data_IF_956275126010
#
_entry.id   IF_956275126010
#
_cell.length_a   1.000
_cell.length_b   1.000
_cell.length_c   1.000
_cell.angle_alpha   90.00
_cell.angle_beta   90.00
_cell.angle_gamma   90.00
#
_symmetry.space_group_name_H-M   'P 1'
#
loop_
_entity.id
_entity.type
_entity.pdbx_description
1 polymer ?
#
# COMPACT_ATOMS: atom_id res chain seq x y z
N UNK A 1 16.00 -7.39 2.28
CA UNK A 1 15.00 -7.51 3.30
C UNK A 1 13.91 -8.77 3.30
N UNK A 2 13.64 -9.29 4.28
CA UNK A 2 12.36 -10.08 4.29
C UNK A 2 11.12 -9.29 4.44
N UNK A 3 10.32 -9.25 3.13
CA UNK A 3 9.32 -9.02 3.20
C UNK A 3 8.49 -8.49 4.67
N UNK A 4 8.09 -9.08 5.64
CA UNK A 4 7.73 -8.31 6.80
C UNK A 4 8.44 -7.48 7.67
N UNK A 5 10.09 -7.35 7.31
CA UNK A 5 10.57 -6.01 7.48
C UNK A 5 10.55 -5.14 6.97
N UNK A 6 9.97 -4.77 5.75
CA UNK A 6 9.51 -3.81 4.96
C UNK A 6 8.58 -3.31 5.30
N UNK A 7 7.28 -4.50 5.70
CA UNK A 7 6.10 -4.58 6.20
C UNK A 7 6.40 -3.52 7.32
N UNK A 8 7.09 -3.88 8.66
CA UNK A 8 6.77 -3.30 9.75
C UNK A 8 7.49 -1.57 9.75
N UNK A 9 8.41 -1.61 8.52
CA UNK A 9 8.92 -0.38 8.30
C UNK A 9 7.36 0.88 8.02
N UNK A 10 6.41 0.62 6.91
CA UNK A 10 5.64 0.57 6.51
C UNK A 10 4.68 1.35 7.28
N UNK A 11 4.28 0.34 8.20
CA UNK A 11 3.80 0.25 9.36
C UNK A 11 3.94 1.58 10.45
N UNK A 12 5.63 1.00 10.83
CA UNK A 12 6.23 2.41 11.74
C UNK A 12 6.33 3.95 10.98
N UNK A 13 6.60 3.91 9.64
CA UNK A 13 6.52 5.35 8.82
C UNK A 13 5.22 5.82 9.17
N UNK A 14 3.89 5.33 9.30
CA UNK A 14 2.40 5.96 9.43
C UNK A 14 2.46 5.80 10.75
N UNK A 15 2.93 5.15 12.07
CA UNK A 15 2.51 5.68 12.97
C UNK A 15 3.84 6.50 13.29
N UNK A 16 4.87 7.01 13.09
CA UNK A 16 5.60 8.02 13.52
C UNK A 16 5.38 9.55 12.45
N UNK A 17 4.51 9.03 11.82
CA UNK A 17 3.46 10.11 10.79
C UNK A 17 2.56 10.50 11.56
N UNK A 18 1.82 9.66 12.41
CA UNK A 18 0.45 10.17 13.03
C UNK A 18 0.92 11.25 14.57
N UNK A 19 2.28 10.40 14.62
CA UNK A 19 2.83 11.04 16.16
C UNK A 19 3.30 12.42 15.36
N UNK A 20 3.62 12.71 14.66
CA UNK A 20 3.56 14.12 14.18
C UNK A 20 2.88 14.99 14.07
N UNK A 21 1.75 14.46 13.49
CA UNK A 21 0.00 15.26 13.40
C UNK A 21 0.00 16.01 14.84
N UNK A 22 -0.02 14.84 15.67
CA UNK A 22 -0.42 14.85 17.32
C UNK A 22 0.14 15.70 17.43
N UNK A 23 1.72 15.87 17.43
CA UNK A 23 2.13 17.04 17.79
C UNK A 23 2.29 17.97 17.65
N UNK A 24 1.87 18.26 15.98
CA UNK A 24 1.53 19.01 15.72
C UNK A 24 0.82 20.45 16.13
N UNK A 25 -0.90 20.14 15.92
CA UNK A 25 -1.70 19.81 16.50
C UNK A 25 -1.87 20.30 18.29
N UNK A 26 -1.00 19.86 19.26
CA UNK A 26 -0.73 19.72 20.70
C UNK A 26 0.04 21.24 20.17
N UNK A 27 0.88 21.31 20.02
CA UNK A 27 1.74 22.87 19.81
C UNK A 27 1.42 23.63 19.27
N UNK A 28 0.49 23.90 18.27
CA UNK A 28 -0.37 24.85 17.61
C UNK A 28 -1.33 25.58 19.10
N UNK A 29 -2.05 24.13 19.39
CA UNK A 29 -2.81 24.53 20.63
C UNK A 29 -2.61 25.03 21.95
N UNK A 30 -1.95 24.50 22.30
CA UNK A 30 -1.06 25.30 23.85
C UNK A 30 0.05 26.31 23.33
N UNK A 31 0.68 26.43 22.97
CA UNK A 31 1.06 27.66 22.02
C UNK A 31 -0.16 29.15 21.78
N UNK A 32 -0.98 28.49 21.33
CA UNK A 32 -2.16 29.49 20.73
C UNK A 32 -2.18 30.13 22.13
N UNK A 33 -2.76 29.26 23.30
CA UNK A 33 -3.39 29.36 24.45
C UNK A 33 -2.78 29.84 25.12
N UNK A 34 -0.92 30.02 25.11
CA UNK A 34 -0.27 30.52 26.33
C UNK A 34 -0.10 32.10 25.95
N UNK A 35 0.22 32.14 24.03
CA UNK A 35 0.52 33.30 23.86
C UNK A 35 -0.62 34.18 24.05
N UNK A 36 -1.76 33.48 23.65
CA UNK A 36 -3.48 34.76 23.86
C UNK A 36 -3.25 34.96 25.38
N UNK A 37 -2.97 34.04 26.53
CA UNK A 37 -2.97 34.56 27.75
C UNK A 37 -1.80 35.34 27.76
N UNK A 38 -0.80 35.12 27.81
CA UNK A 38 0.71 36.07 28.36
C UNK A 38 0.31 38.01 27.37
N UNK A 39 -0.36 37.69 26.02
CA UNK A 39 -0.44 39.10 25.36
C UNK A 39 -1.90 39.57 26.14
N UNK A 40 -2.89 38.87 26.50
CA UNK A 40 -4.04 39.33 27.04
C UNK A 40 -3.59 40.18 28.37
N UNK A 41 -2.59 39.23 29.29
CA UNK A 41 -2.18 40.09 30.56
C UNK A 41 -1.15 41.22 30.10
N UNK A 42 -0.29 40.81 29.37
CA UNK A 42 0.30 42.32 28.90
C UNK A 42 -0.15 43.41 28.63
N UNK A 43 -1.26 43.29 27.95
CA UNK A 43 -1.91 44.42 27.10
C UNK A 43 -2.91 44.52 28.24
N UNK A 44 -3.70 44.11 29.60
CA UNK A 44 -4.34 44.35 30.72
C UNK A 44 -3.34 44.92 31.82
N UNK A 45 -2.04 44.47 31.92
CA UNK A 45 -1.30 45.59 32.30
C UNK A 45 -0.74 46.92 32.14
N UNK A 46 -0.59 47.26 30.80
CA UNK A 46 -0.29 48.15 29.87
C UNK A 46 -1.34 49.27 30.07
N UNK A 47 -2.42 48.66 30.23
CA UNK A 47 -3.77 49.71 29.93
C UNK A 47 -3.73 49.94 31.51
N UNK A 48 -3.62 49.28 32.72
CA UNK A 48 -4.29 49.52 33.50
C UNK A 48 -3.10 50.88 34.07
N UNK A 49 -1.48 50.67 33.71
CA UNK A 49 -0.76 51.57 34.20
C UNK A 49 -0.76 53.01 33.07
N UNK A 50 -2.09 52.88 31.78
CA UNK A 50 -1.82 54.39 30.73
C UNK A 50 -1.02 54.26 29.92
N UNK A 51 0.32 53.06 29.65
CA UNK A 51 0.89 53.18 28.59
C UNK A 51 0.64 52.44 27.17
N UNK A 52 0.21 53.74 26.72
CA UNK A 52 -0.41 53.08 25.20
C UNK A 52 0.33 52.57 24.38
N UNK A 53 1.60 52.48 24.47
CA UNK A 53 2.49 51.81 23.93
C UNK A 53 2.90 50.24 24.45
N UNK A 54 2.99 50.06 25.22
CA UNK A 54 2.86 48.75 25.85
C UNK A 54 1.84 48.24 25.36
N UNK A 55 0.34 49.06 25.51
CA UNK A 55 -1.05 47.44 24.55
C UNK A 55 -0.68 47.27 23.45
N UNK A 56 -0.25 48.15 22.33
CA UNK A 56 -0.11 48.09 21.03
C UNK A 56 1.43 47.17 21.12
N UNK A 57 2.27 47.19 21.84
CA UNK A 57 3.40 46.25 21.28
C UNK A 57 2.95 45.00 21.98
N UNK A 58 1.50 44.77 22.99
CA UNK A 58 1.10 43.27 23.49
C UNK A 58 0.77 42.86 22.01
N UNK A 59 0.01 43.55 21.14
CA UNK A 59 -1.15 43.68 20.21
C UNK A 59 -0.33 42.52 19.28
N UNK A 60 1.07 43.51 18.63
CA UNK A 60 1.91 42.93 17.79
C UNK A 60 2.45 41.52 18.31
N UNK A 61 3.10 41.86 19.62
CA UNK A 61 3.88 40.41 20.47
C UNK A 61 2.88 38.89 20.03
N UNK A 62 1.38 39.59 20.66
CA UNK A 62 0.58 38.19 20.13
C UNK A 62 0.43 37.61 18.91
N UNK A 63 -0.55 38.94 17.63
CA UNK A 63 -0.36 38.12 16.51
C UNK A 63 0.99 37.99 15.89
N UNK A 64 2.37 38.24 16.32
CA UNK A 64 3.61 37.89 15.74
C UNK A 64 4.07 35.88 16.72
N UNK A 65 3.45 36.27 17.55
CA UNK A 65 3.67 35.11 18.72
C UNK A 65 3.29 33.82 18.18
N UNK A 66 1.61 34.04 17.66
CA UNK A 66 0.55 33.26 16.84
C UNK A 66 1.22 32.77 15.48
N UNK A 67 1.93 33.72 14.82
CA UNK A 67 2.02 33.45 13.58
C UNK A 67 3.10 32.10 13.64
N UNK A 68 4.21 32.53 14.65
CA UNK A 68 5.17 31.67 14.78
C UNK A 68 5.17 30.31 15.49
N UNK A 69 4.17 30.36 16.20
CA UNK A 69 3.73 28.77 16.83
C UNK A 69 3.03 28.21 15.63
N UNK A 70 2.05 28.76 14.86
CA UNK A 70 1.42 28.06 13.45
C UNK A 70 2.46 28.01 12.71
N UNK A 71 3.61 28.16 12.03
CA UNK A 71 4.72 28.16 11.22
C UNK A 71 5.25 26.87 12.16
N UNK A 72 5.68 26.72 13.27
CA UNK A 72 6.22 25.38 13.87
C UNK A 72 5.53 24.74 13.57
N UNK A 73 3.84 24.50 14.01
CA UNK A 73 3.16 23.41 13.79
C UNK A 73 3.24 23.14 12.92
N UNK A 74 3.02 23.84 11.50
CA UNK A 74 3.06 23.32 10.09
C UNK A 74 4.16 22.96 9.74
N UNK A 75 5.45 22.83 10.03
CA UNK A 75 6.50 22.19 9.83
C UNK A 75 6.55 20.55 10.19
N UNK A 76 5.77 21.08 11.51
CA UNK A 76 6.18 19.17 12.23
C UNK A 76 4.69 18.59 11.41
N UNK A 77 3.93 19.18 10.88
CA UNK A 77 2.48 18.73 10.41
C UNK A 77 3.11 17.74 9.02
N UNK A 78 3.95 18.87 8.36
CA UNK A 78 4.56 18.62 7.03
C UNK A 78 5.75 17.50 6.61
N UNK A 79 6.23 17.61 8.01
CA UNK A 79 7.03 16.10 8.31
C UNK A 79 6.36 15.16 8.56
N UNK A 80 5.10 15.10 9.12
CA UNK A 80 4.18 14.29 9.74
C UNK A 80 3.42 13.39 8.30
N UNK A 81 2.88 13.91 7.35
CA UNK A 81 2.27 13.78 6.05
C UNK A 81 3.42 13.61 5.11
N UNK A 82 4.59 13.54 4.93
CA UNK A 82 5.76 12.87 4.64
C UNK A 82 6.00 11.71 4.83
N UNK A 83 5.62 11.66 6.13
CA UNK A 83 6.20 9.94 6.85
C UNK A 83 4.68 8.96 6.71
N UNK A 84 3.57 10.17 6.55
CA UNK A 84 2.57 9.15 6.89
C UNK A 84 2.71 8.47 4.80
N UNK A 85 2.82 9.14 3.85
CA UNK A 85 3.17 9.09 2.87
C UNK A 85 4.07 8.11 2.37
N UNK A 86 5.50 7.72 2.73
CA UNK A 86 6.40 7.16 2.98
C UNK A 86 5.95 5.49 3.23
N UNK A 87 5.00 5.84 4.60
CA UNK A 87 4.37 4.74 4.99
C UNK A 87 3.42 3.97 4.08
N UNK A 88 2.61 4.76 3.62
CA UNK A 88 1.69 4.44 2.25
C UNK A 88 1.97 3.60 1.35
N UNK A 89 3.41 4.48 0.57
CA UNK A 89 4.13 4.41 -0.43
C UNK A 89 4.50 2.70 -0.59
N UNK A 90 5.07 2.51 0.98
CA UNK A 90 5.87 1.11 1.29
C UNK A 90 4.84 0.01 1.41
N UNK A 91 3.66 -0.03 2.11
CA UNK A 91 2.62 -0.72 1.80
C UNK A 91 2.13 -1.16 0.73
N UNK A 92 1.84 0.16 -0.28
CA UNK A 92 1.39 -0.01 -1.61
C UNK A 92 2.56 -0.91 -2.66
N UNK A 93 3.38 -0.53 -2.35
CA UNK A 93 4.84 -1.50 -2.85
C UNK A 93 4.69 -3.12 -2.82
N UNK A 94 4.37 -3.52 -1.55
CA UNK A 94 4.01 -4.87 -1.19
C UNK A 94 2.65 -5.69 -1.43
N UNK A 95 1.80 -4.55 -2.14
CA UNK A 95 0.58 -5.09 -2.84
C UNK A 95 -0.27 -4.62 -1.93
N UNK A 96 -0.50 -4.44 -0.64
CA UNK A 96 -1.84 -3.75 0.43
C UNK A 96 -2.09 -2.89 -0.73
N UNK A 97 -3.75 -2.93 -0.72
CA UNK A 97 -4.47 -2.15 -1.19
C UNK A 97 -4.82 -0.69 0.09
N UNK A 98 -3.74 0.15 0.01
CA UNK A 98 -3.79 1.24 0.62
C UNK A 98 -3.17 2.37 -0.51
N UNK A 99 -2.95 2.27 -1.47
CA UNK A 99 -3.01 3.47 -2.52
C UNK A 99 -3.61 4.55 -2.23
N UNK A 100 -4.74 4.46 -1.92
CA UNK A 100 -5.59 5.89 -1.73
C UNK A 100 -4.90 6.42 -0.79
N UNK A 101 -4.55 5.92 0.46
CA UNK A 101 -3.72 6.90 0.93
C UNK A 101 -2.79 7.56 0.84
N UNK A 102 -2.16 7.61 0.11
CA UNK A 102 -0.64 8.06 -0.76
C UNK A 102 -1.19 9.19 -1.80
N UNK A 103 -2.25 8.97 -2.39
CA UNK A 103 -2.76 9.62 -3.34
C UNK A 103 -3.33 10.97 -2.65
N UNK A 104 -4.19 10.46 -1.45
CA UNK A 104 -4.75 12.04 -0.36
C UNK A 104 -3.32 12.48 -0.12
N UNK A 105 -2.49 11.64 0.49
CA UNK A 105 -1.17 12.14 1.49
C UNK A 105 -0.80 13.48 0.24
N UNK A 106 -0.81 13.04 -1.41
CA UNK A 106 0.18 14.03 -2.18
C UNK A 106 -0.74 15.01 -2.58
N UNK A 107 -2.62 14.70 -3.01
CA UNK A 107 -3.18 16.05 -2.69
C UNK A 107 -3.40 16.86 -1.90
N UNK A 108 -3.14 16.52 -0.57
CA UNK A 108 -3.35 17.02 0.68
C UNK A 108 -1.43 18.24 0.30
N UNK A 109 -0.88 17.34 -0.23
CA UNK A 109 0.50 18.20 -0.37
C UNK A 109 0.03 19.48 -1.52
N UNK A 110 0.05 19.17 -2.10
CA UNK A 110 -0.23 20.35 -3.55
C UNK A 110 -1.66 21.21 -2.75
N UNK A 111 -2.71 20.84 -1.85
CA UNK A 111 -3.59 22.01 -1.57
C UNK A 111 -2.75 22.56 -0.90
N UNK A 112 -1.96 22.34 -0.02
CA UNK A 112 -1.33 23.26 1.16
C UNK A 112 -0.09 24.13 0.00
N UNK A 113 0.37 23.58 -0.95
CA UNK A 113 1.34 24.49 -1.67
C UNK A 113 0.46 25.48 -2.57
N UNK A 114 -0.61 25.20 -2.98
CA UNK A 114 -2.04 26.22 -3.45
C UNK A 114 -2.62 27.12 -2.02
N UNK A 115 -2.87 26.94 -1.39
CA UNK A 115 -3.36 27.63 -0.12
C UNK A 115 -1.99 28.93 -0.11
N UNK A 116 0.02 28.24 -0.01
CA UNK A 116 0.74 29.78 0.38
C UNK A 116 0.79 30.15 -1.06
N UNK A 117 0.62 30.26 -1.84
CA UNK A 117 0.22 30.83 -3.53
C UNK A 117 -0.70 31.96 -3.14
N UNK A 118 -1.99 31.09 -2.86
CA UNK A 118 -2.93 32.22 -2.52
C UNK A 118 -2.86 32.87 -1.38
N UNK A 119 -2.24 32.69 -0.20
CA UNK A 119 -2.26 33.79 0.94
C UNK A 119 -1.06 34.86 0.28
N UNK A 120 -0.61 34.14 -0.72
CA UNK A 120 0.99 35.59 -1.15
C UNK A 120 0.09 36.48 -2.29
N UNK A 121 -0.80 35.62 -2.98
CA UNK A 121 -1.57 36.12 -3.94
C UNK A 121 -2.32 37.03 -3.55
N UNK A 122 -3.39 36.98 -1.90
CA UNK A 122 -4.32 37.69 -1.52
C UNK A 122 -3.83 39.61 -1.49
N UNK A 123 -2.80 39.69 -1.61
CA UNK A 123 -2.25 41.23 -1.18
C UNK A 123 -2.67 41.93 -2.99
N UNK A 124 -3.03 41.33 -3.78
CA UNK A 124 -3.19 41.73 -4.91
C UNK A 124 -5.04 41.49 -5.73
N UNK A 125 -5.75 41.18 -4.54
CA UNK A 125 -7.16 40.48 -4.27
C UNK A 125 -7.61 38.96 -5.38
N UNK A 126 -6.33 39.01 -6.03
CA UNK A 126 -6.75 37.68 -7.51
C UNK A 126 -6.72 36.17 -5.83
N UNK A 127 -6.22 36.32 -5.03
CA UNK A 127 -5.75 35.47 -4.00
C UNK A 127 -6.91 34.60 -3.47
N UNK A 128 -7.82 35.47 -3.48
CA UNK A 128 -9.25 34.72 -2.78
C UNK A 128 -9.95 33.54 -3.33
N UNK A 129 -9.70 33.31 -4.64
CA UNK A 129 -10.43 32.57 -5.81
C UNK A 129 -9.12 30.89 -5.17
N UNK A 130 -8.35 31.31 -5.19
CA UNK A 130 -7.10 30.22 -5.18
C UNK A 130 -6.78 29.55 -3.87
N UNK A 131 -6.58 30.30 -2.82
CA UNK A 131 -7.46 30.02 -1.42
C UNK A 131 -8.53 28.29 -0.93
N UNK A 132 -9.66 29.04 -1.92
CA UNK A 132 -10.60 28.35 -1.50
C UNK A 132 -10.45 27.18 -2.15
N UNK A 133 -9.91 27.06 -3.60
CA UNK A 133 -9.30 25.94 -4.13
C UNK A 133 -8.50 24.79 -3.56
N UNK A 134 -7.01 25.55 -3.30
CA UNK A 134 -6.48 25.06 -2.26
C UNK A 134 -7.03 24.52 -0.80
N UNK A 135 -7.97 24.64 -0.48
CA UNK A 135 -8.64 24.63 0.69
C UNK A 135 -9.50 23.05 -0.25
N UNK A 136 -10.34 23.45 -0.71
CA UNK A 136 -11.21 22.19 -1.39
C UNK A 136 -10.15 20.98 -1.41
N UNK A 137 -8.44 20.76 -2.55
CA UNK A 137 -8.05 20.10 -2.79
C UNK A 137 -7.47 19.34 -1.49
N UNK A 138 -7.28 20.39 -0.41
CA UNK A 138 -6.55 19.90 0.62
C UNK A 138 -7.60 18.91 1.71
N UNK A 139 -9.04 19.47 1.52
CA UNK A 139 -9.82 18.76 2.13
C UNK A 139 -10.27 17.37 1.67
N UNK A 140 -10.17 17.29 0.21
CA UNK A 140 -9.73 16.23 -0.29
C UNK A 140 -8.71 14.94 -0.07
N UNK A 141 -7.64 15.94 -0.23
CA UNK A 141 -6.35 15.11 0.47
C UNK A 141 -6.82 14.49 1.64
N UNK A 142 -6.98 15.23 2.94
CA UNK A 142 -7.52 14.90 4.25
C UNK A 142 -8.31 13.64 4.20
N UNK A 143 -9.45 13.72 3.51
CA UNK A 143 -10.42 12.41 3.55
C UNK A 143 -10.02 11.22 2.47
N UNK A 144 -8.93 11.27 1.90
CA UNK A 144 -8.61 10.22 1.37
C UNK A 144 -7.28 10.00 2.20
N UNK A 145 -6.40 10.60 3.02
CA UNK A 145 -5.76 10.18 3.98
C UNK A 145 -6.44 9.15 5.19
N UNK A 146 -7.36 9.74 5.63
CA UNK A 146 -8.28 9.00 6.28
C UNK A 146 -8.73 7.35 6.00
N UNK A 147 -9.08 7.18 5.20
CA UNK A 147 -9.68 6.14 3.80
C UNK A 147 -8.50 5.36 4.13
N UNK A 148 -7.07 5.90 3.62
CA UNK A 148 -5.85 5.47 3.82
C UNK A 148 -5.89 4.22 5.05
N UNK A 149 -5.88 4.97 6.14
CA UNK A 149 -5.88 4.52 7.39
C UNK A 149 -7.08 3.43 8.25
N UNK A 150 -8.00 4.07 7.52
CA UNK A 150 -9.71 2.77 7.60
C UNK A 150 -8.66 1.27 6.83
N UNK A 151 -8.33 1.36 5.84
CA UNK A 151 -7.95 0.39 4.79
C UNK A 151 -6.73 -0.30 5.72
N UNK A 152 -5.87 0.56 6.11
CA UNK A 152 -4.46 0.07 6.71
C UNK A 152 -5.54 -1.00 8.12
N UNK A 153 -6.29 -0.43 8.81
CA UNK A 153 -7.06 -0.82 10.22
C UNK A 153 -7.36 -2.21 9.70
N UNK A 154 -8.32 -2.43 8.75
CA UNK A 154 -9.12 -3.30 7.72
C UNK A 154 -7.95 -4.38 7.31
N UNK A 155 -6.97 -4.07 6.83
CA UNK A 155 -5.73 -5.70 6.23
C UNK A 155 -5.74 -5.79 7.48
N UNK A 156 -5.05 -4.92 8.63
CA UNK A 156 -3.93 -5.49 10.10
C UNK A 156 -5.27 -5.98 10.86
N UNK A 157 -6.35 -5.79 10.55
CA UNK A 157 -7.72 -6.29 11.34
C UNK A 157 -7.48 -5.54 12.77
N UNK A 158 -7.10 -4.11 13.31
CA UNK A 158 -6.77 -3.48 14.20
C UNK A 158 -7.95 -2.25 14.25
N UNK A 159 -8.85 -2.82 15.17
CA UNK A 159 -9.90 -2.13 15.01
C UNK A 159 -10.15 -0.37 15.69
N UNK A 160 -8.79 0.10 16.05
CA UNK A 160 -8.19 1.58 16.68
C UNK A 160 -8.15 2.17 15.48
N UNK A 161 -7.06 1.34 14.57
CA UNK A 161 -6.77 2.04 13.47
C UNK A 161 -7.89 2.23 12.75
N UNK A 162 -8.60 1.08 12.14
CA UNK A 162 -10.33 1.67 11.60
C UNK A 162 -10.90 2.74 12.57
N UNK A 163 -11.21 2.97 13.22
CA UNK A 163 -12.12 3.66 14.45
C UNK A 163 -11.05 5.17 13.76
N UNK A 164 -9.60 5.17 14.07
CA UNK A 164 -9.02 6.24 13.50
C UNK A 164 -9.18 6.71 12.42
N UNK A 165 -8.89 6.01 11.22
CA UNK A 165 -9.05 6.30 9.77
C UNK A 165 -10.72 7.13 9.64
N UNK A 166 -11.46 6.62 10.18
CA UNK A 166 -12.74 7.07 9.96
C UNK A 166 -13.19 8.46 10.72
N UNK A 167 -12.55 9.16 12.07
CA UNK A 167 -12.50 10.23 12.61
C UNK A 167 -11.58 11.04 11.71
N UNK A 168 -10.86 10.42 11.02
CA UNK A 168 -9.83 11.45 10.36
C UNK A 168 -10.67 12.14 8.82
N UNK A 169 -11.24 11.25 8.68
CA UNK A 169 -12.52 11.73 7.73
C UNK A 169 -13.18 13.03 7.52
N UNK A 170 -13.39 13.06 9.27
CA UNK A 170 -14.61 14.25 9.51
C UNK A 170 -13.78 15.47 9.52
N UNK A 171 -13.75 16.51 8.59
CA UNK A 171 -12.99 17.78 8.76
C UNK A 171 -13.27 18.75 10.06
N UNK A 172 -13.32 18.26 11.48
CA UNK A 172 -13.23 18.82 12.22
C UNK A 172 -12.44 18.78 13.23
N UNK A 173 -11.09 19.39 13.37
CA UNK A 173 -9.95 19.45 13.81
C UNK A 173 -9.83 18.72 15.12
N UNK A 174 -10.44 18.84 16.11
CA UNK A 174 -10.42 18.03 17.36
C UNK A 174 -11.18 16.36 17.01
N UNK A 175 -11.83 15.48 16.45
CA UNK A 175 -12.36 14.60 15.95
C UNK A 175 -11.16 14.32 15.17
N UNK A 176 -10.36 15.02 13.98
CA UNK A 176 -9.34 14.62 13.49
C UNK A 176 -8.30 14.26 13.98
N UNK A 177 -8.03 15.00 15.10
CA UNK A 177 -7.18 14.53 15.88
C UNK A 177 -6.69 13.58 17.30
N UNK A 178 -8.16 13.62 17.13
CA UNK A 178 -8.40 11.86 17.89
C UNK A 178 -8.15 10.87 17.15
N UNK A 179 -9.03 11.20 15.71
CA UNK A 179 -8.38 10.34 14.75
C UNK A 179 -7.23 9.52 14.93
N UNK A 180 -6.16 10.76 14.67
CA UNK A 180 -4.28 10.19 14.57
C UNK A 180 -4.01 10.08 16.02
N UNK A 181 -4.69 10.01 17.19
CA UNK A 181 -4.38 9.51 18.38
C UNK A 181 -4.87 7.81 18.30
N UNK A 182 -5.85 7.29 18.18
CA UNK A 182 -6.58 6.32 17.74
C UNK A 182 -5.62 5.08 16.76
N UNK A 183 -5.55 6.19 16.03
CA UNK A 183 -4.60 5.48 14.50
C UNK A 183 -3.11 5.22 14.95
N UNK A 184 -2.57 6.59 15.96
CA UNK A 184 -0.87 5.66 16.35
C UNK A 184 -1.13 4.75 17.63
N UNK A 185 -2.37 4.77 17.95
CA UNK A 185 -2.00 3.56 19.40
C UNK A 185 -2.50 2.43 18.35
N UNK A 186 -3.18 2.19 17.45
CA UNK A 186 -3.42 1.29 17.12
C UNK A 186 -1.98 0.24 16.16
N UNK A 187 -1.85 1.47 15.48
CA UNK A 187 -0.60 0.93 14.30
C UNK A 187 0.84 0.59 15.24
N UNK A 188 0.98 1.23 16.77
CA UNK A 188 1.44 0.19 17.82
C UNK A 188 1.12 -1.70 17.94
N UNK A 189 0.30 -1.30 18.01
CA UNK A 189 -0.20 -3.10 17.93
C UNK A 189 -0.39 -3.89 17.06
N UNK A 190 -0.29 -3.16 15.77
CA UNK A 190 -0.15 -4.04 14.95
C UNK A 190 0.83 -4.90 14.31
N UNK A 191 0.67 -6.22 14.20
CA UNK A 191 1.72 -7.39 13.80
C UNK A 191 1.57 -6.93 11.93
N UNK A 192 3.02 -7.91 12.23
CA UNK A 192 2.96 -7.86 10.50
C UNK A 192 1.90 -9.69 10.11
N UNK A 193 1.48 -9.05 9.14
CA UNK A 193 0.26 -10.21 8.50
C UNK A 193 1.66 -11.60 8.36
N UNK A 194 1.41 -12.88 8.43
CA UNK A 194 2.21 -13.85 8.49
C UNK A 194 2.58 -13.88 6.75
N UNK A 195 3.96 -13.39 6.40
CA UNK A 195 4.39 -13.60 5.18
C UNK A 195 3.45 -15.05 4.87
N UNK A 196 2.27 -14.67 3.92
CA UNK A 196 1.97 -15.95 3.16
C UNK A 196 3.20 -16.80 2.05
N UNK A 197 3.60 -16.90 2.55
CA UNK A 197 4.55 -18.65 2.17
C UNK A 197 3.74 -18.92 1.34
N UNK A 198 3.50 -18.24 -0.05
CA UNK A 198 3.21 -18.83 -1.61
C UNK A 198 2.60 -20.63 -0.85
N UNK A 199 1.40 -20.53 -0.48
CA UNK A 199 1.31 -22.28 0.04
C UNK A 199 1.55 -23.00 -1.55
N UNK A 200 2.56 -23.56 -0.78
CA UNK A 200 2.88 -24.72 -2.63
C UNK A 200 1.73 -24.99 -2.84
N UNK A 201 0.94 -24.16 -3.95
CA UNK A 201 -0.10 -24.76 -4.56
C UNK A 201 -0.14 -26.55 -4.12
N UNK A 202 -1.00 -27.38 -3.60
CA UNK A 202 -0.94 -28.71 -4.08
C UNK A 202 -1.01 -28.41 -4.95
N UNK A 203 -0.26 -29.60 -5.82
CA UNK A 203 -0.46 -29.82 -7.31
C UNK A 203 -1.71 -30.15 -7.62
N UNK A 204 -2.42 -29.43 -7.74
CA UNK A 204 -3.90 -29.96 -8.65
C UNK A 204 -3.73 -30.85 -9.67
N UNK A 205 -2.86 -30.72 -10.78
CA UNK A 205 -2.20 -32.06 -11.49
C UNK A 205 -0.83 -32.34 -11.01
N UNK A 206 -0.51 -33.43 -10.87
CA UNK A 206 1.05 -34.14 -11.17
C UNK A 206 1.08 -35.55 -12.29
N UNK A 207 1.89 -35.70 -12.07
CA UNK A 207 2.21 -36.90 -12.39
C UNK A 207 2.29 -37.98 -11.87
N UNK A 208 1.56 -39.26 -12.16
CA UNK A 208 1.63 -40.86 -11.59
C UNK A 208 2.66 -41.42 -12.41
N UNK A 209 3.20 -42.11 -11.70
CA UNK A 209 5.28 -42.73 -12.53
C UNK A 209 5.64 -41.99 -13.30
N UNK A 210 6.62 -42.51 -13.74
CA UNK A 210 7.75 -42.23 -14.97
C UNK A 210 7.08 -42.71 -16.29
N UNK A 211 6.62 -41.21 -17.23
CA UNK A 211 6.71 -41.51 -18.82
C UNK A 211 7.34 -42.05 -19.33
N UNK A 212 7.23 -42.11 -20.85
CA UNK A 212 8.18 -42.59 -22.09
C UNK A 212 7.72 -41.71 -23.31
N UNK A 213 9.31 -41.75 -23.76
CA UNK A 213 9.06 -41.13 -24.84
C UNK A 213 9.80 -41.90 -25.98
N UNK A 214 8.76 -42.12 -26.97
CA UNK A 214 9.49 -43.21 -27.89
C UNK A 214 9.83 -42.45 -29.02
N UNK A 215 11.15 -43.69 -29.69
CA UNK A 215 10.95 -42.80 -31.40
C UNK A 215 10.26 -42.51 -32.47
N UNK A 216 8.85 -42.77 -32.21
CA UNK A 216 8.27 -42.57 -33.13
C UNK A 216 7.69 -41.29 -33.24
N UNK A 217 7.88 -40.51 -31.86
CA UNK A 217 7.76 -38.99 -31.59
C UNK A 217 6.82 -38.88 -30.18
N UNK A 218 6.17 -39.91 -29.83
CA UNK A 218 4.91 -40.24 -29.12
C UNK A 218 5.36 -40.37 -27.56
N UNK A 219 5.18 -39.74 -26.82
CA UNK A 219 5.09 -39.20 -24.89
C UNK A 219 3.71 -39.85 -24.39
N UNK A 220 4.26 -40.49 -23.40
CA UNK A 220 2.55 -41.43 -22.76
C UNK A 220 3.25 -41.20 -21.06
N UNK A 221 2.15 -40.47 -20.88
CA UNK A 221 2.24 -39.55 -19.21
C UNK A 221 1.48 -39.82 -19.12
N UNK A 222 1.29 -40.80 -17.00
CA UNK A 222 -0.17 -40.43 -16.72
C UNK A 222 -0.44 -39.09 -15.39
N UNK A 223 -1.58 -38.61 -15.37
CA UNK A 223 -1.29 -37.36 -14.77
C UNK A 223 -2.61 -37.52 -13.97
N UNK A 224 -2.61 -37.63 -12.57
CA UNK A 224 -3.55 -36.99 -11.84
C UNK A 224 -3.76 -35.87 -11.79
N UNK A 225 -5.32 -35.66 -11.95
CA UNK A 225 -5.70 -34.33 -11.25
C UNK A 225 -7.15 -34.10 -10.32
N UNK A 226 -7.05 -33.51 -9.57
CA UNK A 226 -7.83 -33.40 -8.49
C UNK A 226 -9.42 -32.53 -8.81
N UNK A 227 -9.12 -31.66 -9.75
CA UNK A 227 -10.40 -31.19 -10.59
C UNK A 227 -10.60 -31.10 -12.07
N UNK A 228 -11.42 -30.81 -13.04
CA UNK A 228 -11.56 -30.98 -14.42
C UNK A 228 -10.39 -29.58 -14.73
N UNK A 229 -9.44 -29.84 -16.02
CA UNK A 229 -8.49 -29.47 -16.63
C UNK A 229 -8.04 -29.26 -17.69
N UNK A 230 -7.66 -28.38 -18.67
CA UNK A 230 -7.47 -28.40 -20.09
C UNK A 230 -5.67 -28.23 -20.28
N UNK A 231 -5.12 -29.20 -21.01
CA UNK A 231 -3.65 -28.96 -21.32
C UNK A 231 -3.65 -28.36 -22.81
N UNK A 232 -3.06 -26.82 -22.46
CA UNK A 232 -2.95 -26.04 -23.46
C UNK A 232 -1.56 -26.29 -24.65
N UNK A 233 -0.52 -26.67 -23.97
CA UNK A 233 0.84 -27.01 -25.02
C UNK A 233 1.82 -27.97 -23.75
N UNK A 234 2.12 -29.10 -24.28
CA UNK A 234 3.53 -29.25 -23.94
C UNK A 234 4.79 -29.38 -24.50
N UNK A 235 6.06 -28.74 -23.84
CA UNK A 235 7.75 -28.87 -24.39
C UNK A 235 8.32 -29.77 -23.76
N UNK A 236 9.21 -30.19 -24.67
CA UNK A 236 10.46 -31.13 -23.59
C UNK A 236 11.46 -29.93 -23.05
N UNK A 237 12.07 -29.24 -21.98
CA UNK A 237 12.97 -28.80 -21.98
C UNK A 237 14.66 -29.57 -22.48
N UNK A 238 15.01 -28.40 -22.42
CA UNK A 238 16.52 -28.26 -22.58
C UNK A 238 16.61 -28.89 -24.40
N UNK A 239 15.45 -29.20 -24.70
CA UNK A 239 15.60 -29.64 -26.52
C UNK A 239 14.89 -28.79 -27.46
N UNK A 240 14.13 -27.66 -26.61
CA UNK A 240 13.15 -26.65 -27.55
C UNK A 240 12.40 -27.70 -28.12
N UNK A 241 11.68 -28.77 -28.07
CA UNK A 241 10.55 -29.47 -28.77
C UNK A 241 9.30 -29.11 -28.12
N UNK A 242 8.51 -28.46 -28.93
CA UNK A 242 7.03 -28.32 -28.84
C UNK A 242 6.28 -29.24 -29.51
N UNK A 243 5.51 -30.02 -28.67
CA UNK A 243 4.05 -30.79 -29.14
C UNK A 243 3.27 -30.35 -30.08
N UNK A 244 3.04 -30.76 -30.92
CA UNK A 244 2.39 -30.96 -32.19
C UNK A 244 0.53 -31.47 -32.03
N UNK A 245 0.37 -32.30 -31.24
CA UNK A 245 -0.72 -33.20 -31.04
C UNK A 245 -1.08 -33.41 -28.98
N UNK A 246 -2.03 -33.35 -28.60
CA UNK A 246 -2.09 -34.10 -27.49
C UNK A 246 -2.98 -34.23 -27.38
N UNK A 247 -3.45 -35.77 -26.74
CA UNK A 247 -5.03 -36.71 -26.55
C UNK A 247 -4.62 -36.84 -25.38
N UNK A 248 -5.69 -36.84 -24.36
CA UNK A 248 -6.84 -35.59 -24.61
C UNK A 248 -6.32 -35.00 -24.15
N UNK A 249 -7.05 -33.55 -24.52
CA UNK A 249 -6.18 -32.18 -24.02
C UNK A 249 -7.24 -31.88 -22.92
N UNK A 250 -8.65 -32.29 -22.10
CA UNK A 250 -9.33 -32.12 -21.10
C UNK A 250 -9.12 -33.26 -20.00
N UNK A 251 -8.04 -33.22 -19.28
CA UNK A 251 -8.33 -33.99 -17.86
C UNK A 251 -9.53 -34.23 -17.11
N UNK A 252 -10.15 -35.50 -16.92
CA UNK A 252 -10.93 -35.67 -15.43
C UNK A 252 -10.39 -36.17 -14.23
N UNK A 253 -11.59 -35.84 -13.87
CA UNK A 253 -10.80 -35.74 -12.05
C UNK A 253 -9.98 -37.35 -12.21
N UNK A 254 -9.02 -37.69 -11.77
CA UNK A 254 -8.51 -39.24 -11.27
C UNK A 254 -7.10 -39.03 -12.05
N UNK A 255 -7.01 -40.25 -12.26
CA UNK A 255 -5.66 -40.83 -13.23
C UNK A 255 -5.90 -40.69 -14.99
N UNK A 256 -5.65 -40.20 -16.01
CA UNK A 256 -5.37 -39.65 -16.60
C UNK A 256 -4.65 -40.03 -17.65
N UNK A 257 -4.67 -40.99 -18.46
CA UNK A 257 -3.36 -41.23 -19.98
C UNK A 257 -3.64 -40.23 -20.86
N UNK A 258 -2.29 -39.48 -20.58
CA UNK A 258 -2.06 -38.02 -21.81
C UNK A 258 -1.03 -39.03 -22.81
N UNK A 259 -1.47 -38.89 -24.21
CA UNK A 259 -0.55 -38.80 -25.27
C UNK A 259 -0.09 -37.75 -25.65
N UNK A 260 1.23 -37.47 -26.04
CA UNK A 260 1.58 -35.98 -26.80
C UNK A 260 2.45 -36.07 -27.71
N UNK A 261 2.27 -36.05 -28.89
CA UNK A 261 3.39 -35.87 -30.09
C UNK A 261 4.06 -35.06 -30.28
N UNK A 262 5.17 -35.02 -30.34
CA UNK A 262 6.52 -33.92 -30.22
C UNK A 262 6.94 -34.02 -31.25
N UNK A 263 6.74 -35.28 -32.64
CA UNK A 263 7.38 -35.06 -33.95
C UNK A 263 8.44 -35.69 -34.30
N UNK A 264 9.80 -35.10 -34.50
CA UNK A 264 10.93 -35.73 -34.44
C UNK A 264 11.51 -35.20 -32.95
N UNK A 265 11.94 -36.48 -32.61
CA UNK A 265 12.82 -37.06 -31.09
C UNK A 265 14.31 -37.22 -31.70
N UNK A 266 14.76 -37.38 -32.69
CA UNK A 266 16.12 -37.60 -33.16
C UNK A 266 17.18 -37.09 -32.29
N UNK A 267 17.22 -36.23 -31.78
CA UNK A 267 18.11 -35.40 -31.03
C UNK A 267 18.11 -35.50 -29.48
N UNK A 268 17.41 -37.01 -29.34
CA UNK A 268 17.05 -37.35 -27.62
C UNK A 268 17.97 -38.56 -27.24
N UNK A 269 18.95 -38.08 -26.73
CA UNK A 269 19.75 -39.40 -25.91
C UNK A 269 18.69 -40.58 -25.51
N UNK A 270 19.38 -42.03 -26.52
CA UNK A 270 18.78 -43.15 -25.50
C UNK A 270 19.03 -43.22 -24.15
N UNK A 271 17.75 -43.55 -23.40
CA UNK A 271 17.52 -44.29 -21.95
C UNK A 271 18.03 -43.00 -20.81
N UNK A 272 17.88 -41.85 -21.46
CA UNK A 272 17.81 -40.00 -20.79
C UNK A 272 16.20 -40.01 -20.39
N UNK A 273 16.26 -39.20 -19.23
CA UNK A 273 15.26 -39.00 -18.54
C UNK A 273 14.81 -37.49 -19.09
N UNK A 274 14.03 -37.02 -19.80
CA UNK A 274 13.76 -35.55 -20.17
C UNK A 274 12.50 -35.16 -19.19
N UNK A 275 12.32 -33.67 -19.00
CA UNK A 275 11.04 -32.98 -18.34
C UNK A 275 10.50 -32.33 -19.16
N UNK A 276 9.05 -32.61 -19.53
CA UNK A 276 8.07 -32.23 -20.07
C UNK A 276 7.29 -31.63 -19.20
N UNK A 277 7.62 -30.08 -19.67
CA UNK A 277 6.22 -29.27 -19.15
C UNK A 277 5.58 -28.92 -19.91
N UNK A 278 3.74 -29.02 -19.05
CA UNK A 278 2.97 -28.88 -19.63
C UNK A 278 2.77 -27.30 -19.39
N UNK A 279 1.92 -26.67 -19.77
CA UNK A 279 0.74 -25.66 -19.84
C UNK A 279 -0.47 -25.72 -19.85
N UNK A 280 -0.75 -25.74 -18.45
CA UNK A 280 -2.03 -26.41 -17.97
C UNK A 280 -3.16 -25.01 -17.45
N UNK A 281 -4.42 -25.00 -18.09
CA UNK A 281 -5.62 -24.14 -17.48
C UNK A 281 -6.18 -24.95 -16.40
N UNK A 282 -6.77 -24.45 -15.46
CA UNK A 282 -7.48 -24.96 -14.32
C UNK A 282 -8.75 -23.65 -14.03
N UNK A 283 -9.73 -23.75 -14.31
CA UNK A 283 -10.93 -23.10 -13.70
C UNK A 283 -10.39 -21.50 -13.86
N UNK A 284 -9.97 -21.26 -15.25
CA UNK A 284 -9.27 -19.98 -15.93
C UNK A 284 -7.79 -19.31 -15.26
N UNK A 285 -6.99 -20.35 -14.34
CA UNK A 285 -5.51 -19.85 -14.32
C UNK A 285 -4.86 -20.73 -15.00
N UNK A 286 -3.80 -19.96 -15.63
CA UNK A 286 -2.28 -20.96 -16.33
C UNK A 286 -1.71 -21.14 -15.28
N UNK A 287 -1.17 -22.39 -15.40
CA UNK A 287 0.46 -22.76 -14.34
C UNK A 287 0.98 -23.69 -15.56
N UNK A 288 1.97 -24.04 -15.09
CA UNK A 288 2.65 -24.96 -15.47
C UNK A 288 3.30 -25.85 -14.92
N UNK A 289 3.17 -27.45 -15.20
CA UNK A 289 3.54 -28.47 -14.23
C UNK A 289 4.52 -28.94 -15.67
N UNK A 290 5.31 -29.23 -14.19
CA UNK A 290 6.92 -30.52 -14.88
C UNK A 290 6.41 -31.92 -15.08
N UNK A 291 6.55 -32.44 -15.82
CA UNK A 291 6.89 -34.12 -15.54
C UNK A 291 8.09 -34.91 -16.00
N UNK A 292 8.60 -36.06 -15.91
CA UNK A 292 9.65 -36.70 -16.03
C UNK A 292 9.27 -38.03 -16.92
N UNK A 293 10.08 -37.89 -18.43
CA UNK A 293 9.72 -39.40 -19.59
C UNK A 293 11.15 -39.39 -19.66
N UNK A 294 11.33 -41.52 -19.64
CA UNK A 294 12.39 -41.74 -20.27
C UNK A 294 12.08 -41.99 -21.81
N UNK A 295 13.47 -41.35 -22.38
CA UNK A 295 13.50 -41.60 -23.85
C UNK A 295 13.86 -42.92 -24.42
N UNK A 296 12.78 -44.08 -24.49
CA UNK A 296 13.37 -45.43 -25.05
C UNK A 296 12.82 -45.44 -26.60
N UNK A 297 14.29 -45.74 -27.48
CA UNK A 297 14.04 -45.35 -28.75
C UNK A 297 13.37 -46.81 -29.67
#
# INVERSE_FOLDING_TARGET
>A
MSQQNTELEGIGKLRSGSLFMILAVLLAAIGILVIISAGMLGGMFSAASGNVIGVIASGIGLLVGIAIVILIGAIIGLIGILRIRSGFGILKSLGRDVGIGEIGTTLYLVGLIIIIIGALLTIVLIGFPILILGEIIALIGGILIGIGFYKVGEIYNEGLVKIGGILIVIPIDLINFVGFILAYVGLGKVRPLPTVAQQPLVPQVYQVGQGTIRNNGYAYITLYSSTPASIISAKIEGANIMSSAINPTVLQIGNNEVTIFFGNVQSLAPNTTYIITLTINIGGNIINISTTAVYQP
#
